data_IF_934734298548
#
_entry.id   IF_934734298548
#
_cell.length_a   1.000
_cell.length_b   1.000
_cell.length_c   1.000
_cell.angle_alpha   90.00
_cell.angle_beta   90.00
_cell.angle_gamma   90.00
#
_symmetry.space_group_name_H-M   'P 1'
#
loop_
_entity.id
_entity.type
_entity.pdbx_description
1 polymer ?
#
# COMPACT_ATOMS: atom_id res chain seq x y z
N UNK A 1 -2.33 26.38 -10.11
CA UNK A 1 -0.80 26.24 -9.98
C UNK A 1 -1.07 25.40 -11.05
N UNK A 2 -1.80 24.47 -11.25
CA UNK A 2 -1.71 23.65 -12.44
C UNK A 2 -1.73 24.21 -14.05
N UNK A 3 -2.38 25.36 -14.39
CA UNK A 3 -2.27 26.00 -15.48
C UNK A 3 -1.16 26.93 -15.75
N UNK A 4 -0.42 27.36 -14.57
CA UNK A 4 1.30 28.26 -14.18
C UNK A 4 1.78 27.07 -14.98
N UNK A 5 1.96 25.85 -14.42
CA UNK A 5 2.92 25.38 -15.37
C UNK A 5 2.82 25.03 -16.57
N UNK A 6 1.64 24.36 -16.68
CA UNK A 6 1.33 24.02 -18.72
C UNK A 6 1.55 25.06 -19.21
N UNK A 7 1.14 26.28 -18.84
CA UNK A 7 1.47 27.82 -19.85
C UNK A 7 3.07 27.80 -20.05
N UNK A 8 3.66 27.31 -18.98
CA UNK A 8 5.21 27.20 -19.55
C UNK A 8 5.43 25.60 -19.94
N UNK A 9 5.06 25.08 -20.59
CA UNK A 9 5.13 23.96 -21.46
C UNK A 9 5.49 22.90 -20.07
N UNK A 10 5.39 22.92 -19.06
CA UNK A 10 5.97 21.97 -18.20
C UNK A 10 4.22 20.87 -17.40
N UNK A 11 4.73 19.78 -17.42
CA UNK A 11 4.22 18.78 -17.04
C UNK A 11 4.23 18.36 -15.43
N UNK A 12 3.13 18.25 -14.39
CA UNK A 12 3.00 18.63 -13.29
C UNK A 12 2.93 16.83 -12.78
N UNK A 13 3.38 16.05 -12.08
CA UNK A 13 3.14 14.91 -11.78
C UNK A 13 3.21 14.64 -9.80
N UNK A 14 1.96 14.37 -8.73
CA UNK A 14 1.46 14.48 -7.70
C UNK A 14 1.90 13.02 -7.16
N UNK A 15 2.90 13.03 -5.71
CA UNK A 15 2.69 11.81 -4.87
C UNK A 15 1.78 11.45 -4.94
N UNK A 16 1.18 9.85 -4.61
CA UNK A 16 0.01 9.70 -4.05
C UNK A 16 -0.02 8.06 -3.16
N UNK A 17 -0.29 8.15 -2.21
CA UNK A 17 -0.62 7.21 -1.64
C UNK A 17 -1.77 6.26 -1.14
N UNK A 18 -1.90 5.30 -1.86
CA UNK A 18 -2.75 4.41 -1.96
C UNK A 18 -3.27 3.24 -0.78
N UNK A 19 -1.99 2.76 -0.18
CA UNK A 19 -1.91 1.56 0.99
C UNK A 19 -2.65 1.88 2.15
N UNK A 20 -2.65 3.18 2.43
CA UNK A 20 -2.96 3.40 3.55
C UNK A 20 -3.55 5.05 4.10
N UNK A 21 -4.70 5.36 5.61
CA UNK A 21 -4.59 6.98 5.39
C UNK A 21 -4.15 6.70 6.99
N UNK A 22 -4.55 8.38 6.83
CA UNK A 22 -4.30 8.76 8.63
C UNK A 22 -5.58 7.72 9.38
N UNK A 23 -5.10 7.49 10.30
CA UNK A 23 -5.64 6.71 11.60
C UNK A 23 -6.99 8.20 12.31
N UNK A 24 -6.87 9.45 12.00
CA UNK A 24 -7.93 10.63 11.83
C UNK A 24 -8.34 10.83 10.71
N UNK A 25 -8.68 10.01 9.32
CA UNK A 25 -9.49 9.92 8.70
C UNK A 25 -11.01 9.14 8.68
N UNK A 26 -11.94 9.79 8.36
CA UNK A 26 -12.98 9.63 8.70
C UNK A 26 -13.86 8.11 8.44
N UNK A 27 -13.40 7.68 7.77
CA UNK A 27 -13.36 6.01 6.90
C UNK A 27 -12.77 5.11 8.42
N UNK A 28 -11.68 5.66 8.71
CA UNK A 28 -10.58 4.79 10.30
C UNK A 28 -11.49 5.19 11.28
N UNK A 29 -11.67 6.44 11.39
CA UNK A 29 -12.58 6.82 12.80
C UNK A 29 -14.03 5.90 12.64
N UNK A 30 -14.52 5.73 11.38
CA UNK A 30 -15.88 5.31 11.85
C UNK A 30 -15.67 3.54 11.54
N UNK A 31 -14.43 2.68 10.66
CA UNK A 31 -14.55 1.70 11.09
C UNK A 31 -14.07 1.16 12.51
N UNK A 32 -13.26 2.10 12.97
CA UNK A 32 -12.79 1.55 14.31
C UNK A 32 -13.82 1.69 15.92
N UNK A 33 -14.80 2.49 14.98
CA UNK A 33 -15.93 2.25 16.42
C UNK A 33 -16.87 0.95 15.93
N UNK A 34 -16.92 0.19 15.35
CA UNK A 34 -17.98 -0.81 15.22
C UNK A 34 -17.72 -2.04 13.96
N UNK A 35 -17.73 -3.44 14.11
CA UNK A 35 -17.57 -4.40 13.09
C UNK A 35 -18.58 -4.16 12.28
N UNK A 36 -19.71 -3.42 12.33
CA UNK A 36 -21.08 -3.49 11.26
C UNK A 36 -20.96 -1.67 10.63
N UNK A 37 -19.99 -0.73 11.12
CA UNK A 37 -19.73 0.50 10.33
C UNK A 37 -19.83 -0.14 9.14
N UNK A 38 -20.28 1.33 7.83
CA UNK A 38 -20.13 1.34 6.52
C UNK A 38 -18.65 1.06 6.05
N UNK A 39 -17.71 1.56 6.90
CA UNK A 39 -16.07 0.90 6.57
C UNK A 39 -15.51 0.18 7.29
N UNK A 40 -16.61 -0.26 7.75
CA UNK A 40 -15.89 -1.86 8.85
C UNK A 40 -14.65 -2.62 8.12
N UNK A 41 -14.72 -2.77 6.83
CA UNK A 41 -14.37 -3.82 6.31
C UNK A 41 -13.27 -3.02 4.71
N UNK A 42 -13.13 -1.68 5.23
CA UNK A 42 -12.05 -0.72 4.48
C UNK A 42 -10.63 -0.85 4.98
N UNK A 43 -9.90 -1.34 5.92
CA UNK A 43 -8.85 -1.57 6.61
C UNK A 43 -9.04 -3.15 6.64
N UNK A 44 -7.82 -3.34 7.11
CA UNK A 44 -7.67 -4.83 7.25
C UNK A 44 -7.47 -5.14 8.78
N UNK A 45 -8.36 -6.09 9.49
CA UNK A 45 -8.69 -6.12 10.40
C UNK A 45 -8.65 -7.43 10.97
N UNK A 46 -8.41 -7.93 11.97
CA UNK A 46 -8.39 -9.52 12.41
C UNK A 46 -8.59 -10.29 13.95
N UNK A 47 -9.54 -10.90 13.62
CA UNK A 47 -9.93 -11.00 15.13
C UNK A 47 -8.55 -11.88 16.24
N UNK A 48 -8.57 -11.19 17.74
CA UNK A 48 -7.27 -11.76 18.49
C UNK A 48 -7.65 -11.02 19.58
N UNK A 49 -6.79 -11.22 20.51
CA UNK A 49 -6.64 -11.23 21.85
C UNK A 49 -5.62 -10.11 22.22
N UNK A 50 -5.13 -9.15 22.97
CA UNK A 50 -4.75 -7.90 22.82
C UNK A 50 -3.16 -8.81 23.53
N UNK A 51 -1.82 -8.37 22.79
CA UNK A 51 -0.72 -8.77 22.98
C UNK A 51 -0.26 -10.30 22.27
N UNK A 52 -1.25 -10.72 22.04
CA UNK A 52 -1.40 -11.50 20.56
C UNK A 52 -1.12 -11.52 19.09
N UNK A 53 -0.62 -10.48 18.70
CA UNK A 53 -0.95 -10.54 17.28
C UNK A 53 -1.24 -11.72 16.48
N UNK A 54 -1.28 -11.58 14.96
CA UNK A 54 -2.22 -12.87 14.02
C UNK A 54 -0.91 -13.45 13.59
N UNK A 55 -0.06 -12.92 13.53
CA UNK A 55 1.27 -13.52 12.34
C UNK A 55 2.56 -12.46 12.97
N UNK A 56 3.89 -12.91 12.71
CA UNK A 56 5.19 -12.66 12.60
C UNK A 56 5.51 -11.24 11.66
N UNK A 57 4.21 -10.79 11.17
CA UNK A 57 4.47 -9.35 10.08
C UNK A 57 5.28 -8.24 11.03
N UNK A 58 6.20 -7.67 10.44
CA UNK A 58 7.04 -6.28 11.17
C UNK A 58 6.44 -5.34 9.80
N UNK A 59 6.29 -4.09 11.34
CA UNK A 59 6.26 -2.69 10.36
C UNK A 59 7.67 -2.18 9.64
N UNK A 60 7.76 -1.61 8.76
CA UNK A 60 8.90 -0.99 7.57
C UNK A 60 9.90 -0.26 9.19
N UNK A 61 8.65 0.76 10.22
CA UNK A 61 9.72 1.33 10.45
C UNK A 61 10.29 0.14 12.54
N UNK A 62 9.90 -1.05 12.11
CA UNK A 62 9.96 -1.56 13.65
C UNK A 62 9.06 -2.09 14.14
N UNK A 63 9.34 -2.72 15.07
CA UNK A 63 7.73 -3.52 15.96
C UNK A 63 6.65 -4.34 15.33
N UNK A 64 5.86 -4.74 15.51
CA UNK A 64 4.81 -5.83 15.06
C UNK A 64 4.13 -4.63 13.72
N UNK A 65 3.75 -5.67 13.00
CA UNK A 65 2.76 -4.99 11.56
C UNK A 65 1.04 -4.87 12.22
N UNK A 66 0.61 -5.10 13.37
CA UNK A 66 -0.57 -4.96 14.26
C UNK A 66 -0.35 -4.01 15.47
N UNK A 67 -1.48 -3.66 15.76
CA UNK A 67 -2.23 -2.89 16.73
C UNK A 67 -3.11 -3.00 16.89
N UNK A 68 -3.67 -3.86 18.26
CA UNK A 68 -4.55 -3.68 18.96
C UNK A 68 -5.58 -2.54 19.04
N UNK A 69 -6.67 -2.43 18.47
CA UNK A 69 -8.06 -1.41 18.62
C UNK A 69 -8.83 -1.79 20.09
N UNK A 70 -8.85 -2.02 20.92
CA UNK A 70 -9.34 -2.16 22.46
C UNK A 70 -11.20 -1.96 21.94
N UNK A 71 -11.30 -1.03 21.38
CA UNK A 71 -12.66 -0.65 21.06
C UNK A 71 -13.54 -1.50 19.93
N UNK A 72 -12.83 -2.22 19.10
CA UNK A 72 -12.81 -3.15 18.50
C UNK A 72 -13.01 -4.59 18.58
N UNK A 73 -12.14 -4.84 19.23
CA UNK A 73 -11.73 -6.12 19.90
C UNK A 73 -10.88 -6.70 18.96
N UNK A 74 -10.08 -6.16 18.16
CA UNK A 74 -9.60 -6.60 16.86
C UNK A 74 -8.03 -5.99 16.70
N UNK A 75 -7.30 -6.86 16.13
CA UNK A 75 -5.83 -5.54 15.43
C UNK A 75 -5.95 -5.01 14.29
N UNK A 76 -5.82 -4.03 13.84
CA UNK A 76 -5.25 -3.64 12.53
C UNK A 76 -3.90 -3.81 12.21
N UNK A 77 -3.85 -3.94 10.56
CA UNK A 77 -2.48 -3.88 10.49
C UNK A 77 -2.02 -2.42 10.05
N UNK A 78 -0.53 -2.45 9.77
CA UNK A 78 -0.40 -0.93 9.45
C UNK A 78 1.47 -1.18 9.46
N UNK A 79 1.50 -1.49 7.80
CA UNK A 79 3.13 -1.47 7.21
C UNK A 79 4.06 -0.54 8.03
N UNK A 80 3.35 0.63 7.95
CA UNK A 80 4.34 1.11 8.45
C UNK A 80 3.92 1.89 9.65
N UNK A 81 3.40 3.70 10.09
CA UNK A 81 3.20 3.76 11.39
C UNK A 81 1.83 3.41 12.08
N UNK A 82 1.39 3.23 13.50
CA UNK A 82 0.44 2.63 14.17
C UNK A 82 -0.76 4.00 13.48
N UNK A 83 -0.17 5.02 13.24
CA UNK A 83 -0.83 6.35 12.87
C UNK A 83 -1.36 5.99 10.82
N UNK A 84 -1.04 5.16 10.59
CA UNK A 84 -1.02 4.58 8.89
C UNK A 84 -1.44 3.12 8.90
N UNK A 85 -3.23 3.15 9.30
CA UNK A 85 -3.92 2.23 9.26
C UNK A 85 -3.66 1.48 7.50
N UNK A 86 -3.44 0.31 7.28
CA UNK A 86 -3.49 -0.01 6.21
C UNK A 86 -5.30 -0.44 5.46
N UNK A 87 -5.49 -0.04 3.98
CA UNK A 87 -6.44 -0.42 3.33
C UNK A 87 -6.82 -1.69 3.17
N UNK A 88 -7.70 -2.59 2.92
CA UNK A 88 -8.21 -3.64 2.62
C UNK A 88 -8.36 -3.68 1.22
N UNK A 89 -7.30 -3.48 -0.13
CA UNK A 89 -7.80 -3.83 -1.54
C UNK A 89 -7.80 -5.42 -1.51
N UNK A 90 -8.41 -6.71 -0.97
CA UNK A 90 -9.23 -7.39 -1.19
C UNK A 90 -10.63 -7.17 -1.10
N UNK A 91 -11.23 -5.88 -0.55
CA UNK A 91 -12.24 -5.30 -0.90
C UNK A 91 -12.56 -5.16 -2.47
N UNK A 92 -13.42 -4.73 -2.94
CA UNK A 92 -13.48 -4.19 -4.23
C UNK A 92 -14.08 -2.82 -4.09
N UNK A 93 -14.92 -2.48 -3.36
CA UNK A 93 -15.23 -0.84 -2.98
C UNK A 93 -13.96 0.14 -2.47
N UNK A 94 -12.90 -0.49 -1.49
CA UNK A 94 -11.71 0.07 -1.39
C UNK A 94 -10.78 0.25 -3.07
N UNK A 95 -10.80 -0.86 -3.86
CA UNK A 95 -10.31 -0.87 -4.99
C UNK A 95 -10.82 0.16 -5.92
N UNK A 96 -12.14 0.61 -5.79
CA UNK A 96 -12.96 1.18 -7.04
C UNK A 96 -12.59 2.82 -6.40
N UNK A 97 -12.62 2.85 -5.00
CA UNK A 97 -12.87 4.25 -4.28
C UNK A 97 -11.00 4.85 -5.17
N UNK A 98 -10.23 3.68 -4.65
CA UNK A 98 -8.83 4.35 -4.96
C UNK A 98 -8.66 5.00 -6.78
N UNK A 99 -9.21 4.14 -7.13
CA UNK A 99 -9.36 4.25 -8.80
C UNK A 99 -10.26 5.84 -9.25
N UNK A 100 -11.51 6.08 -8.57
CA UNK A 100 -11.85 7.34 -8.15
C UNK A 100 -11.04 8.27 -7.94
N UNK A 101 -9.89 8.13 -6.29
CA UNK A 101 -9.29 8.98 -6.45
C UNK A 101 -8.03 9.41 -7.25
N UNK A 102 -7.93 8.44 -8.01
CA UNK A 102 -6.57 8.85 -9.19
C UNK A 102 -7.48 9.38 -10.00
N UNK A 103 -8.89 9.11 -10.71
CA UNK A 103 -9.69 10.21 -11.27
C UNK A 103 -9.90 11.42 -10.93
N UNK A 104 -10.02 11.55 -9.63
CA UNK A 104 -10.36 13.37 -9.57
C UNK A 104 -9.04 13.65 -9.74
N UNK A 105 -7.92 13.18 -9.66
CA UNK A 105 -6.57 14.12 -9.58
C UNK A 105 -6.27 14.55 -10.84
N UNK A 106 -6.50 13.21 -11.89
CA UNK A 106 -6.54 13.72 -13.50
C UNK A 106 -7.49 14.40 -13.83
N UNK A 107 -8.61 14.56 -13.21
CA UNK A 107 -9.94 15.62 -13.95
C UNK A 107 -9.61 16.70 -13.48
N UNK A 108 -8.89 17.38 -12.60
CA UNK A 108 -8.12 18.61 -11.74
C UNK A 108 -7.29 19.05 -12.94
N UNK A 109 -6.42 17.97 -13.39
CA UNK A 109 -5.27 18.02 -14.40
C UNK A 109 -3.73 18.03 -14.06
N UNK A 110 -3.61 16.83 -13.37
CA UNK A 110 -2.09 16.36 -12.54
C UNK A 110 -2.03 15.62 -14.36
N UNK A 111 -0.78 15.37 -14.28
CA UNK A 111 -0.49 14.83 -15.67
C UNK A 111 0.37 13.32 -15.45
N UNK A 112 0.18 13.16 -14.30
CA UNK A 112 0.77 11.48 -13.46
C UNK A 112 1.11 11.51 -11.90
N UNK A 113 1.36 10.57 -11.96
CA UNK A 113 1.72 10.14 -10.31
C UNK A 113 2.86 9.32 -10.54
N UNK A 114 3.56 9.77 -9.00
CA UNK A 114 4.40 8.83 -8.15
C UNK A 114 3.55 7.82 -7.33
N UNK A 115 3.64 6.58 -7.77
CA UNK A 115 2.55 5.64 -6.42
C UNK A 115 3.38 5.46 -5.86
N UNK A 116 3.32 5.85 -4.18
CA UNK A 116 3.98 5.42 -3.28
C UNK A 116 4.27 3.93 -2.51
N UNK A 117 5.20 3.27 -2.52
CA UNK A 117 5.23 1.72 -2.12
C UNK A 117 4.16 1.49 -2.52
N UNK A 118 3.81 1.16 -4.03
CA UNK A 118 2.74 0.56 -5.05
C UNK A 118 2.69 -0.76 -4.30
N UNK A 119 3.50 -1.43 -4.25
CA UNK A 119 3.53 -3.22 -4.04
C UNK A 119 3.07 -3.43 -2.47
N UNK A 120 2.64 -2.52 -1.61
CA UNK A 120 2.22 -2.97 -0.75
C UNK A 120 0.59 -3.06 -0.20
N UNK A 121 0.06 -2.65 -1.20
CA UNK A 121 -1.78 -2.83 -1.27
C UNK A 121 -2.04 -3.96 -0.98
N UNK A 122 -1.72 -5.33 -1.30
CA UNK A 122 -2.43 -6.47 -0.90
C UNK A 122 -1.25 -7.40 -0.34
N UNK A 123 -1.63 -8.17 0.75
CA UNK A 123 -1.25 -9.10 1.48
C UNK A 123 -1.65 -10.07 1.42
N UNK A 124 -1.40 -11.48 1.85
CA UNK A 124 -1.73 -12.80 2.13
C UNK A 124 -3.18 -13.08 3.03
N UNK A 125 -3.96 -13.59 1.95
CA UNK A 125 -5.15 -13.23 2.69
C UNK A 125 -5.56 -15.11 4.10
N UNK A 126 -4.14 -15.61 3.95
CA UNK A 126 -4.09 -16.45 4.54
C UNK A 126 -3.87 -16.21 6.13
N UNK A 127 -3.02 -14.86 6.07
CA UNK A 127 -2.02 -14.06 7.18
C UNK A 127 -0.68 -15.31 7.32
N UNK A 128 -0.23 -15.48 6.12
CA UNK A 128 1.07 -16.76 7.07
C UNK A 128 2.23 -15.91 7.58
N UNK A 129 3.09 -16.04 8.84
CA UNK A 129 3.95 -15.92 8.72
C UNK A 129 5.46 -15.72 7.99
N UNK A 130 5.86 -14.72 7.70
CA UNK A 130 7.11 -14.27 7.02
C UNK A 130 8.11 -15.69 7.48
N UNK A 131 8.98 -16.03 6.33
CA UNK A 131 9.63 -16.85 7.07
C UNK A 131 10.65 -15.99 7.18
N UNK A 132 12.21 -16.42 7.99
CA UNK A 132 13.34 -15.56 8.58
C UNK A 132 13.91 -15.68 7.23
N UNK A 133 15.14 -14.39 6.67
CA UNK A 133 16.00 -14.71 5.79
C UNK A 133 16.97 -15.01 6.35
N UNK A 134 17.99 -15.76 5.32
CA UNK A 134 19.12 -16.17 5.73
C UNK A 134 19.78 -15.35 6.36
N UNK A 135 20.48 -15.26 7.09
CA UNK A 135 21.40 -14.03 7.11
C UNK A 135 22.86 -13.42 6.47
N UNK A 136 22.87 -15.00 5.85
CA UNK A 136 23.97 -14.20 4.49
C UNK A 136 23.47 -13.67 3.45
N UNK A 137 22.26 -13.93 3.64
CA UNK A 137 21.22 -12.73 2.14
C UNK A 137 20.78 -11.59 2.64
N UNK A 138 21.18 -10.90 3.69
CA UNK A 138 20.63 -9.95 4.77
C UNK A 138 21.66 -8.74 3.92
N UNK A 139 20.72 -7.95 3.15
CA UNK A 139 21.32 -6.64 2.20
C UNK A 139 20.56 -5.73 3.24
N UNK A 140 21.33 -4.54 3.47
CA UNK A 140 21.32 -3.22 4.17
C UNK A 140 20.45 -2.77 2.94
N UNK A 141 19.08 -2.89 2.88
CA UNK A 141 18.06 -2.05 2.20
C UNK A 141 17.53 -0.88 2.48
N UNK A 142 18.59 0.06 2.95
CA UNK A 142 18.27 1.36 3.50
C UNK A 142 18.08 0.92 4.52
N UNK A 143 17.29 0.29 5.12
CA UNK A 143 17.13 0.07 6.34
C UNK A 143 17.91 0.33 7.21
N UNK A 144 18.15 1.32 8.81
CA UNK A 144 19.24 0.54 9.93
C UNK A 144 19.08 -0.83 10.12
N UNK A 145 20.81 -1.45 10.42
CA UNK A 145 21.41 -2.43 9.92
C UNK A 145 20.44 -3.72 11.94
N UNK A 146 19.95 -2.73 12.78
CA UNK A 146 19.63 -2.99 13.87
C UNK A 146 18.01 -2.94 14.09
N UNK A 147 16.83 -2.87 12.34
CA UNK A 147 15.68 -2.52 12.16
C UNK A 147 15.33 -4.52 11.98
N UNK A 148 14.53 -4.74 13.13
CA UNK A 148 14.27 -6.94 12.88
C UNK A 148 13.41 -6.76 11.26
N UNK A 149 12.84 -5.47 10.42
CA UNK A 149 12.25 -5.47 9.44
C UNK A 149 12.91 -6.41 8.25
N UNK A 150 14.20 -6.51 8.36
CA UNK A 150 15.34 -6.90 7.39
C UNK A 150 15.57 -7.83 7.45
N UNK A 151 15.09 -8.86 8.76
CA UNK A 151 15.36 -10.13 8.57
C UNK A 151 14.43 -11.15 8.63
N UNK A 152 13.22 -10.81 8.25
CA UNK A 152 12.10 -11.44 7.37
C UNK A 152 12.36 -11.45 5.98
N UNK A 153 11.55 -12.49 5.49
CA UNK A 153 11.72 -12.77 3.64
C UNK A 153 9.89 -11.90 3.42
N UNK A 154 9.70 -10.60 3.05
CA UNK A 154 8.51 -9.90 3.13
C UNK A 154 7.57 -10.53 1.46
N UNK A 155 7.41 -12.13 1.56
CA UNK A 155 6.74 -12.85 0.47
C UNK A 155 4.96 -12.68 0.66
N UNK A 156 4.86 -12.36 2.43
CA UNK A 156 3.13 -12.87 2.41
C UNK A 156 2.18 -11.32 2.94
N UNK A 157 3.53 -10.03 3.41
CA UNK A 157 3.18 -9.11 3.75
C UNK A 157 3.00 -8.01 2.64
N UNK A 158 3.52 -7.88 1.48
CA UNK A 158 3.83 -6.83 0.47
C UNK A 158 4.35 -7.95 -0.95
N UNK A 159 3.83 -7.15 -2.38
CA UNK A 159 4.21 -7.86 -3.45
C UNK A 159 3.82 -9.12 -4.18
N UNK A 160 2.36 -8.65 -3.47
CA UNK A 160 1.67 -10.19 -3.71
C UNK A 160 1.07 -10.28 -5.90
N UNK A 161 0.96 -11.56 -6.09
CA UNK A 161 0.08 -11.37 -7.53
C UNK A 161 -0.70 -10.83 -7.86
N UNK A 162 -2.06 -10.76 -6.42
CA UNK A 162 -3.20 -10.09 -6.78
C UNK A 162 -2.88 -8.40 -7.00
N UNK A 163 -1.77 -7.64 -7.00
CA UNK A 163 -1.28 -6.16 -7.62
C UNK A 163 -1.54 -6.26 -9.19
N UNK A 164 -0.88 -7.78 -9.42
CA UNK A 164 -1.22 -7.42 -11.06
C UNK A 164 -2.02 -6.77 -11.94
N UNK A 165 -3.15 -7.53 -11.84
CA UNK A 165 -4.57 -6.42 -12.16
C UNK A 165 -4.75 -6.15 -12.07
N UNK A 166 -4.59 -5.28 -10.84
CA UNK A 166 -5.12 -3.66 -10.13
C UNK A 166 -4.14 -3.04 -11.05
N UNK A 167 -3.07 -2.86 -11.17
CA UNK A 167 -2.13 -1.98 -11.75
C UNK A 167 -2.49 -1.99 -13.44
N UNK A 168 -3.33 -3.02 -13.56
CA UNK A 168 -3.59 -3.26 -15.41
C UNK A 168 -4.84 -2.20 -15.21
N UNK A 169 -5.79 -2.39 -14.03
CA UNK A 169 -6.65 -1.10 -13.81
C UNK A 169 -6.27 0.28 -14.13
N UNK A 170 -5.41 0.38 -13.30
CA UNK A 170 -4.23 1.86 -12.61
C UNK A 170 -3.99 2.10 -14.25
N UNK A 171 -3.66 1.37 -14.89
CA UNK A 171 -2.99 1.85 -16.68
C UNK A 171 -4.21 2.30 -17.30
N UNK A 172 -4.80 1.58 -17.40
CA UNK A 172 -6.38 1.39 -18.67
C UNK A 172 -6.66 3.48 -18.13
N UNK A 173 -6.79 3.31 -16.59
CA UNK A 173 -6.96 4.79 -16.33
C UNK A 173 -6.42 5.92 -16.65
N UNK A 174 -5.30 5.41 -16.22
CA UNK A 174 -3.95 6.62 -16.97
C UNK A 174 -3.98 7.31 -18.43
N UNK A 175 -4.27 5.58 -19.37
CA UNK A 175 -4.04 5.82 -20.66
C UNK A 175 -5.23 6.71 -21.33
N UNK A 176 -6.42 6.72 -20.64
CA UNK A 176 -7.74 7.53 -20.86
C UNK A 176 -7.35 9.27 -20.47
N UNK A 177 -6.45 9.53 -20.02
CA UNK A 177 -5.86 10.61 -19.79
C UNK A 177 -4.72 11.54 -19.83
N UNK A 178 -4.03 10.49 -21.09
CA UNK A 178 -2.75 10.62 -21.49
C UNK A 178 -1.03 10.94 -20.29
N UNK A 179 -1.43 10.46 -19.55
CA UNK A 179 -0.83 10.34 -17.96
C UNK A 179 0.19 9.56 -17.63
N UNK A 180 0.95 9.72 -17.62
CA UNK A 180 2.13 8.87 -16.60
C UNK A 180 2.11 8.46 -15.37
N UNK A 181 3.23 7.07 -15.05
CA UNK A 181 2.85 6.34 -13.54
C UNK A 181 4.44 6.15 -13.94
N UNK A 182 5.09 6.54 -12.16
CA UNK A 182 6.29 6.04 -11.78
C UNK A 182 5.76 5.51 -10.69
N UNK A 183 6.12 3.71 -10.02
CA UNK A 183 6.10 3.27 -9.05
C UNK A 183 6.96 3.14 -8.26
N UNK A 184 7.16 3.32 -6.72
CA UNK A 184 8.12 3.55 -5.66
C UNK A 184 8.14 1.75 -5.45
N UNK A 185 8.82 0.74 -5.31
CA UNK A 185 8.64 -0.04 -4.85
C UNK A 185 9.74 -1.06 -3.96
N UNK A 186 9.25 -1.54 -2.93
CA UNK A 186 10.53 -2.32 -1.96
C UNK A 186 9.87 -3.75 -1.93
N UNK A 187 11.08 -4.21 -2.48
CA UNK A 187 10.56 -5.67 -2.47
C UNK A 187 11.54 -7.02 -2.40
N UNK A 188 11.25 -8.03 -1.93
CA UNK A 188 12.76 -8.87 -1.91
C UNK A 188 13.74 -9.07 -3.15
N UNK A 189 13.28 -9.24 -4.45
CA UNK A 189 13.57 -9.55 -5.68
C UNK A 189 13.30 -8.08 -6.49
N UNK A 190 13.99 -6.51 -6.24
CA UNK A 190 13.19 -5.39 -6.75
C UNK A 190 13.17 -5.21 -8.51
N UNK A 191 14.82 -6.18 -8.17
CA UNK A 191 14.54 -6.09 -10.40
C UNK A 191 13.44 -6.93 -10.71
N UNK A 192 13.20 -7.87 -10.62
CA UNK A 192 11.88 -8.95 -10.98
C UNK A 192 10.43 -8.32 -10.84
N UNK A 193 10.69 -7.79 -9.55
CA UNK A 193 9.48 -6.41 -9.66
C UNK A 193 9.27 -6.02 -10.05
N UNK A 194 10.29 -5.07 -10.64
CA UNK A 194 10.31 -3.86 -11.50
C UNK A 194 9.74 -4.23 -12.74
N UNK A 195 10.24 -5.60 -13.47
CA UNK A 195 9.99 -5.98 -14.62
C UNK A 195 8.60 -6.55 -14.70
N UNK A 196 7.87 -7.00 -13.71
CA UNK A 196 6.78 -7.12 -13.49
C UNK A 196 5.68 -6.38 -13.78
N UNK A 197 5.98 -5.34 -12.83
CA UNK A 197 4.98 -4.38 -12.95
C UNK A 197 5.52 -3.13 -13.75
N UNK A 198 6.34 -2.56 -14.39
CA UNK A 198 6.85 -2.03 -15.23
C UNK A 198 6.79 -2.30 -17.01
N UNK A 199 5.43 -2.29 -17.61
CA UNK A 199 5.75 -3.01 -18.80
C UNK A 199 4.35 -2.40 -19.78
N UNK A 200 4.00 -2.65 -20.89
CA UNK A 200 2.73 -2.00 -21.49
C UNK A 200 1.58 -1.83 -21.28
N UNK A 201 1.33 -2.50 -20.02
CA UNK A 201 -0.08 -3.17 -19.59
C UNK A 201 -0.34 -2.53 -18.26
N UNK A 202 0.85 -2.34 -17.70
CA UNK A 202 1.33 -1.75 -15.96
C UNK A 202 1.98 -0.39 -16.18
N UNK A 203 2.51 -0.39 -14.81
CA UNK A 203 3.32 1.10 -14.60
C UNK A 203 4.06 1.73 -16.03
N UNK A 204 4.31 2.68 -16.67
CA UNK A 204 4.70 3.13 -17.54
C UNK A 204 6.73 3.01 -16.60
N UNK A 205 6.74 3.35 -15.33
CA UNK A 205 8.25 3.04 -14.47
C UNK A 205 7.57 2.60 -13.29
N UNK A 206 8.72 2.11 -12.49
CA UNK A 206 8.78 1.22 -11.36
C UNK A 206 10.52 1.28 -11.03
#
# INVERSE_FOLDING_TARGET
MLEVFHTNGLKVITDLVLSHTSDEHPWFVESQQSQNSKYSDWYVWVDGHEGSPPNNWLSVFGGSAWQWCKHRNQFYLHNFLTSQPDLNFHNPEVQAQMLDEIKFWLDVGVDGFRFDVINFLFHDDELRDNPPKDPKLVRPLGFNKDNPYGLQEHIYDNTRPEMLPYLEKIRRLLDEYDAISLGEIVAEDPFSTIGEYSNERRLHMA
#
